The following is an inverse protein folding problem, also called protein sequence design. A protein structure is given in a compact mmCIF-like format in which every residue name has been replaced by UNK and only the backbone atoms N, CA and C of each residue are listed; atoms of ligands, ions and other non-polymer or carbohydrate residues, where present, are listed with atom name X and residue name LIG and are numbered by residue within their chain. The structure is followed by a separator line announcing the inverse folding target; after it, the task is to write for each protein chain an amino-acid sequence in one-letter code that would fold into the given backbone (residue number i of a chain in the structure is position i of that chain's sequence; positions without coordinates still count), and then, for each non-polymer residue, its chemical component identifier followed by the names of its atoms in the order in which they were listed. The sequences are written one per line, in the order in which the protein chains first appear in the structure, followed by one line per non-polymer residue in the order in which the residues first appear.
data_IF_820889663689
#
_entry.id   IF_820889663689
#
_cell.length_a   1.000
_cell.length_b   1.000
_cell.length_c   1.000
_cell.angle_alpha   90.00
_cell.angle_beta   90.00
_cell.angle_gamma   90.00
#
_symmetry.space_group_name_H-M   'P 1'
#
loop_
_entity.id
_entity.type
_entity.pdbx_description
1 polymer ?
#
# COMPACT_ATOMS: atom_id res chain seq x y z
N UNK A 1 22.67 4.26 13.00
CA UNK A 1 21.90 4.39 11.65
C UNK A 1 20.42 3.96 11.85
N UNK A 2 19.78 4.36 11.72
CA UNK A 2 17.88 4.07 11.85
C UNK A 2 18.34 3.00 10.83
N UNK A 3 17.99 1.60 11.23
CA UNK A 3 17.51 0.86 10.20
C UNK A 3 16.26 1.29 9.35
N UNK A 4 16.75 1.09 7.90
CA UNK A 4 15.80 1.11 6.72
C UNK A 4 15.02 0.45 5.98
N UNK A 5 15.22 -1.06 6.93
CA UNK A 5 14.37 -2.10 6.25
C UNK A 5 14.37 -2.49 7.45
N UNK A 6 12.73 -3.49 7.53
CA UNK A 6 12.79 -4.76 8.74
C UNK A 6 13.67 -5.62 8.30
N UNK A 7 13.61 -6.57 9.36
CA UNK A 7 14.88 -7.26 9.74
C UNK A 7 13.83 -7.96 10.97
N UNK A 8 13.99 -9.40 10.64
CA UNK A 8 14.12 -10.58 9.82
C UNK A 8 13.52 -9.99 8.52
N UNK A 9 14.13 -10.14 6.96
CA UNK A 9 13.12 -9.55 6.11
C UNK A 9 12.38 -11.18 5.92
N UNK A 10 11.42 -10.98 5.36
CA UNK A 10 10.55 -12.37 4.70
C UNK A 10 11.00 -13.06 3.61
N UNK A 11 11.41 -12.38 2.60
CA UNK A 11 11.96 -12.63 1.03
C UNK A 11 13.56 -12.61 1.10
N UNK A 12 14.23 -13.16 1.20
CA UNK A 12 15.99 -12.83 1.21
C UNK A 12 16.50 -12.70 0.09
N UNK A 13 15.84 -13.96 -0.82
CA UNK A 13 16.58 -14.09 -2.60
C UNK A 13 14.70 -14.27 -3.16
N UNK A 14 15.38 -14.35 -4.11
CA UNK A 14 14.13 -14.53 -5.07
C UNK A 14 13.60 -15.90 -4.96
N UNK A 15 12.85 -16.47 -4.24
CA UNK A 15 11.92 -17.54 -4.37
C UNK A 15 12.19 -18.32 -2.63
N UNK A 16 13.44 -17.14 -2.24
CA UNK A 16 13.65 -17.97 -0.58
C UNK A 16 13.24 -17.56 0.35
N UNK A 17 12.28 -18.33 0.58
CA UNK A 17 11.92 -17.37 1.80
C UNK A 17 11.88 -17.56 3.50
N UNK A 18 11.59 -16.77 4.46
CA UNK A 18 11.90 -16.79 6.02
C UNK A 18 10.38 -17.05 6.81
N UNK A 19 10.71 -19.01 7.04
CA UNK A 19 9.53 -19.72 7.25
C UNK A 19 8.80 -19.61 8.75
N UNK A 20 9.56 -18.74 9.38
CA UNK A 20 9.63 -18.01 10.73
C UNK A 20 8.20 -17.12 10.76
N UNK A 21 8.91 -16.00 9.64
CA UNK A 21 8.00 -14.78 9.47
C UNK A 21 6.56 -15.49 9.48
N UNK A 22 6.44 -16.45 8.10
CA UNK A 22 5.36 -16.72 7.71
C UNK A 22 4.35 -17.77 8.48
N UNK A 23 5.33 -18.48 9.31
CA UNK A 23 4.37 -18.83 10.45
C UNK A 23 4.16 -18.16 11.78
N UNK A 24 4.50 -17.09 11.54
CA UNK A 24 4.33 -15.91 12.32
C UNK A 24 3.11 -15.23 11.93
N UNK A 25 3.01 -15.03 10.94
CA UNK A 25 1.50 -14.83 10.15
C UNK A 25 0.35 -15.84 10.14
N UNK A 26 1.06 -16.76 9.90
CA UNK A 26 -0.19 -17.97 10.19
C UNK A 26 -0.65 -18.59 11.08
N UNK A 27 -0.08 -17.95 12.75
CA UNK A 27 -0.55 -18.09 13.79
C UNK A 27 -1.35 -16.54 14.38
N UNK A 28 -0.79 -15.22 13.49
CA UNK A 28 -1.85 -14.25 13.55
C UNK A 28 -3.27 -14.29 13.13
N UNK A 29 -3.16 -15.09 12.05
CA UNK A 29 -4.38 -15.38 11.40
C UNK A 29 -5.24 -15.94 11.66
N UNK A 30 -4.79 -17.05 12.31
CA UNK A 30 -5.40 -18.03 13.20
C UNK A 30 -5.72 -17.45 14.73
N UNK A 31 -4.96 -16.88 15.03
CA UNK A 31 -5.69 -16.00 16.58
C UNK A 31 -6.64 -14.55 16.23
N UNK A 32 -6.51 -14.19 14.88
CA UNK A 32 -7.69 -13.51 14.50
C UNK A 32 -8.61 -13.81 14.11
N UNK A 33 -8.73 -14.95 13.36
CA UNK A 33 -9.94 -16.51 13.28
C UNK A 33 -10.84 -16.29 15.09
N UNK A 34 -10.45 -16.97 15.47
CA UNK A 34 -10.79 -17.02 17.41
C UNK A 34 -11.31 -15.77 18.02
N UNK A 35 -10.79 -14.51 17.49
CA UNK A 35 -11.39 -13.48 17.73
C UNK A 35 -12.64 -12.74 16.90
N UNK A 36 -12.58 -13.87 15.69
CA UNK A 36 -13.88 -12.55 14.85
C UNK A 36 -13.09 -11.59 13.94
N UNK A 37 -12.14 -11.42 14.01
CA UNK A 37 -11.18 -10.15 13.39
C UNK A 37 -11.26 -10.96 11.70
N UNK A 38 -10.90 -9.81 10.93
CA UNK A 38 -10.56 -9.77 9.57
C UNK A 38 -9.29 -9.56 9.41
N UNK A 39 -8.22 -9.87 8.39
CA UNK A 39 -7.01 -9.15 8.00
C UNK A 39 -7.12 -8.78 6.28
N UNK A 40 -6.96 -7.52 6.53
CA UNK A 40 -6.62 -7.48 4.94
C UNK A 40 -4.99 -7.55 4.68
N UNK A 41 -4.55 -8.47 3.65
CA UNK A 41 -2.76 -8.54 3.90
C UNK A 41 -2.66 -7.80 2.38
N UNK A 42 -1.50 -6.91 2.45
CA UNK A 42 -0.69 -6.40 1.33
C UNK A 42 0.30 -7.31 0.78
N UNK A 43 0.54 -7.24 -0.27
CA UNK A 43 1.44 -8.34 -0.97
C UNK A 43 3.03 -7.64 -0.89
N UNK A 44 3.30 -6.31 -1.20
CA UNK A 44 3.85 -5.81 -1.40
C UNK A 44 4.33 -4.24 -0.79
N UNK A 45 5.56 -3.41 -0.97
CA UNK A 45 5.14 -1.79 -0.60
C UNK A 45 6.18 -1.47 -1.79
N UNK A 46 5.69 0.07 -2.63
CA UNK A 46 6.72 0.81 -3.36
C UNK A 46 7.85 1.58 -2.37
N UNK A 47 7.76 1.63 -1.27
CA UNK A 47 8.42 1.96 -0.41
C UNK A 47 10.18 1.31 0.01
N UNK A 48 11.01 1.28 0.56
CA UNK A 48 12.49 0.70 0.88
C UNK A 48 12.18 0.07 1.89
N UNK A 49 10.89 0.11 3.18
CA UNK A 49 11.48 -0.36 4.41
C UNK A 49 11.12 -1.65 4.42
N UNK A 50 10.01 -1.92 3.65
CA UNK A 50 9.97 -4.00 3.78
C UNK A 50 10.72 -4.22 2.17
N UNK A 51 11.62 -3.61 1.45
CA UNK A 51 12.54 -3.73 0.43
C UNK A 51 12.16 -3.46 -1.07
N UNK A 52 10.46 -3.46 -0.94
CA UNK A 52 9.70 -2.81 -1.90
C UNK A 52 10.40 -3.58 -3.59
N UNK A 53 9.85 -2.36 -4.48
CA UNK A 53 10.02 -2.23 -5.88
C UNK A 53 11.72 -2.51 -6.20
N UNK A 54 12.27 -1.80 -5.24
CA UNK A 54 13.66 -2.11 -5.38
C UNK A 54 14.52 -3.03 -5.25
N UNK A 55 13.85 -4.00 -4.46
CA UNK A 55 14.72 -4.99 -4.25
C UNK A 55 14.50 -6.21 -5.85
N UNK A 56 13.09 -5.92 -6.06
CA UNK A 56 12.95 -6.84 -7.24
C UNK A 56 14.06 -6.20 -8.84
N UNK A 57 14.03 -4.70 -8.26
CA UNK A 57 15.12 -4.26 -9.66
C UNK A 57 16.24 -4.77 -9.57
N UNK A 58 17.29 -4.72 -8.27
CA UNK A 58 18.03 -5.35 -7.62
C UNK A 58 18.31 -6.78 -8.62
N UNK A 59 17.65 -7.55 -7.84
CA UNK A 59 17.51 -9.43 -7.97
C UNK A 59 17.45 -9.55 -10.14
N UNK A 60 16.51 -8.50 -10.54
CA UNK A 60 16.36 -8.23 -11.74
C UNK A 60 17.62 -7.92 -12.53
N UNK A 61 19.06 -7.51 -11.67
CA UNK A 61 20.10 -7.27 -12.27
C UNK A 61 20.00 -5.64 -12.38
N UNK A 62 19.25 -4.78 -12.33
CA UNK A 62 18.59 -3.29 -12.72
C UNK A 62 18.98 -2.18 -12.13
N UNK A 63 20.26 -2.76 -11.13
CA UNK A 63 21.20 -2.03 -9.93
C UNK A 63 20.97 -2.36 -9.21
N UNK A 64 21.57 -1.76 -8.03
CA UNK A 64 21.29 -1.88 -6.39
C UNK A 64 20.22 -0.74 -6.08
N UNK A 65 19.32 -1.75 -5.47
CA UNK A 65 18.15 -1.13 -4.50
C UNK A 65 18.64 0.10 -3.64
N UNK A 66 17.91 1.31 -3.52
CA UNK A 66 18.38 2.91 -3.34
C UNK A 66 17.83 2.58 -2.13
N UNK A 67 17.94 3.37 -0.67
CA UNK A 67 17.58 3.80 0.39
C UNK A 67 17.33 5.07 0.80
N UNK A 68 16.02 5.65 0.72
CA UNK A 68 16.05 7.20 0.72
C UNK A 68 16.71 8.12 2.06
N UNK A 69 16.51 7.15 2.75
CA UNK A 69 18.43 7.69 4.03
C UNK A 69 19.54 8.03 3.59
N UNK A 70 19.59 7.55 2.97
CA UNK A 70 20.83 7.76 2.29
C UNK A 70 20.99 8.46 1.09
N UNK A 71 20.48 8.29 -0.03
CA UNK A 71 20.04 8.64 -1.09
C UNK A 71 19.43 9.92 -1.42
N UNK A 72 18.20 9.99 -0.87
CA UNK A 72 17.14 11.39 -1.32
C UNK A 72 16.08 10.75 -1.44
N UNK A 73 14.73 11.39 -1.61
CA UNK A 73 13.55 10.91 -2.42
C UNK A 73 13.58 10.97 -3.31
N UNK A 74 13.75 11.73 -4.20
CA UNK A 74 14.21 11.43 -5.85
C UNK A 74 15.13 10.73 -6.61
N UNK A 75 16.20 10.44 -6.20
CA UNK A 75 16.85 9.40 -6.63
C UNK A 75 16.64 8.01 -6.24
N UNK A 76 15.45 7.69 -5.11
CA UNK A 76 14.96 6.22 -4.96
C UNK A 76 13.54 6.69 -5.93
N UNK A 77 13.13 7.62 -5.85
CA UNK A 77 11.50 7.69 -6.91
C UNK A 77 12.13 7.03 -8.30
N UNK A 78 13.28 8.21 -8.89
CA UNK A 78 13.97 7.65 -10.07
C UNK A 78 14.07 6.51 -10.01
N UNK A 79 15.04 5.64 -9.23
CA UNK A 79 15.12 4.11 -9.28
C UNK A 79 13.60 3.43 -9.60
N UNK A 80 13.20 3.58 -9.07
CA UNK A 80 11.65 2.84 -8.52
C UNK A 80 11.00 2.86 -9.42
N UNK A 81 11.17 3.66 -10.68
CA UNK A 81 10.37 3.99 -11.89
C UNK A 81 10.52 3.29 -12.22
N UNK A 82 11.74 2.55 -12.49
CA UNK A 82 11.82 1.49 -13.97
C UNK A 82 11.25 0.13 -13.36
N UNK A 83 10.21 0.05 -12.51
CA UNK A 83 9.97 -1.66 -12.01
C UNK A 83 8.88 -1.52 -12.77
N UNK A 84 8.10 -0.83 -13.37
CA UNK A 84 6.75 -0.84 -14.02
C UNK A 84 6.99 -1.35 -15.65
N UNK A 85 8.68 -1.37 -15.75
CA UNK A 85 8.58 -1.59 -17.38
C UNK A 85 9.56 -2.60 -17.57
N UNK A 86 9.94 -3.16 -16.42
CA UNK A 86 11.18 -4.13 -15.90
C UNK A 86 10.54 -5.49 -15.79
N UNK A 87 10.54 -6.15 -17.00
CA UNK A 87 9.66 -7.55 -17.09
C UNK A 87 10.36 -8.35 -15.98
N UNK A 88 11.29 -8.40 -16.23
CA UNK A 88 12.24 -9.92 -14.74
C UNK A 88 11.72 -9.10 -13.73
N UNK A 89 11.70 -8.24 -13.64
CA UNK A 89 11.45 -7.50 -11.85
C UNK A 89 9.97 -7.84 -11.97
N UNK A 90 9.03 -7.55 -12.61
CA UNK A 90 8.12 -8.05 -12.41
C UNK A 90 6.95 -9.29 -12.32
N UNK A 91 8.00 -10.25 -13.22
CA UNK A 91 7.94 -12.07 -12.87
C UNK A 91 8.05 -12.09 -11.35
N UNK A 92 9.43 -11.89 -11.35
CA UNK A 92 9.85 -11.71 -9.44
C UNK A 92 8.79 -11.26 -8.48
N UNK A 93 7.96 -10.42 -8.98
CA UNK A 93 6.90 -10.01 -8.13
C UNK A 93 5.44 -10.94 -8.19
N UNK A 94 5.32 -10.98 -9.51
CA UNK A 94 3.91 -12.87 -9.78
C UNK A 94 4.25 -13.76 -8.80
N UNK A 95 5.75 -14.00 -8.84
CA UNK A 95 5.94 -15.19 -8.34
C UNK A 95 6.31 -14.89 -6.84
N UNK A 96 6.03 -14.21 -6.42
CA UNK A 96 6.01 -14.28 -4.75
C UNK A 96 4.52 -13.79 -4.49
N UNK A 97 3.54 -13.08 -5.71
CA UNK A 97 2.30 -13.15 -5.41
C UNK A 97 1.70 -14.73 -5.18
N UNK A 98 2.38 -15.72 -6.18
CA UNK A 98 1.86 -17.15 -6.31
C UNK A 98 2.39 -17.76 -5.30
N UNK A 99 3.35 -17.29 -4.30
CA UNK A 99 3.80 -18.30 -3.24
C UNK A 99 3.33 -17.45 -1.89
N UNK A 100 2.32 -16.12 -2.10
CA UNK A 100 2.09 -16.05 -0.58
C UNK A 100 0.12 -16.40 -0.68
N UNK A 101 -0.24 -16.06 -2.22
CA UNK A 101 -1.61 -16.55 -2.36
C UNK A 101 -2.11 -18.18 -1.72
N UNK A 102 -1.52 -18.93 -2.56
CA UNK A 102 -1.36 -19.89 -2.42
C UNK A 102 -1.03 -20.64 -1.50
N UNK A 103 -0.35 -19.90 -0.02
CA UNK A 103 -0.46 -20.53 1.03
C UNK A 103 -1.20 -21.54 1.77
N UNK A 104 -0.51 -22.61 2.71
CA UNK A 104 -1.82 -22.84 3.43
C UNK A 104 -1.25 -22.46 5.09
N UNK A 105 -1.91 -22.11 5.64
CA UNK A 105 -1.65 -21.94 7.27
C UNK A 105 -1.11 -23.28 7.76
N UNK A 106 0.16 -23.28 8.26
CA UNK A 106 0.91 -24.22 9.18
C UNK A 106 -0.01 -24.27 10.38
N UNK A 107 -0.76 -23.74 10.88
CA UNK A 107 -1.41 -23.65 12.08
C UNK A 107 -3.03 -24.28 11.98
N UNK A 108 -3.17 -24.18 11.74
CA UNK A 108 -4.75 -24.38 11.28
C UNK A 108 -4.92 -25.57 9.95
N UNK A 109 -4.18 -25.70 9.56
CA UNK A 109 -4.25 -26.88 7.97
C UNK A 109 -4.96 -25.89 6.82
N UNK A 110 -5.46 -24.70 7.19
CA UNK A 110 -6.56 -24.27 6.04
C UNK A 110 -5.72 -23.27 4.92
N UNK A 111 -5.68 -23.43 3.48
CA UNK A 111 -5.28 -22.99 2.64
C UNK A 111 -5.96 -21.37 2.87
N UNK A 112 -5.15 -20.30 2.51
CA UNK A 112 -5.25 -18.93 2.88
C UNK A 112 -6.72 -18.28 1.92
N UNK A 113 -6.57 -18.87 0.48
CA UNK A 113 -8.30 -18.79 -0.06
C UNK A 113 -9.09 -18.98 0.39
N UNK A 114 -9.27 -19.94 1.43
CA UNK A 114 -10.21 -20.83 1.92
C UNK A 114 -10.49 -20.45 3.20
N UNK A 115 -9.80 -19.61 3.92
CA UNK A 115 -9.73 -18.34 5.10
C UNK A 115 -10.49 -17.52 5.54
N UNK A 116 -11.79 -17.41 5.68
CA UNK A 116 -12.25 -16.60 5.59
C UNK A 116 -12.06 -15.39 6.98
N UNK A 117 -11.09 -15.45 7.62
CA UNK A 117 -9.78 -14.45 8.29
C UNK A 117 -9.56 -13.66 7.58
N UNK A 118 -8.98 -13.91 6.14
CA UNK A 118 -8.91 -12.79 5.33
C UNK A 118 -9.88 -12.28 4.68
N UNK A 119 -10.16 -11.03 4.48
CA UNK A 119 -10.97 -9.56 4.06
C UNK A 119 -10.96 -9.97 2.62
N UNK A 120 -9.50 -9.36 2.16
CA UNK A 120 -8.72 -9.15 0.80
C UNK A 120 -7.17 -8.73 1.07
N UNK A 121 -7.31 -9.12 -0.27
CA UNK A 121 -5.44 -8.65 -1.05
C UNK A 121 -5.57 -7.49 -1.68
N UNK A 122 -4.31 -7.10 -1.04
CA UNK A 122 -3.47 -5.82 -1.32
C UNK A 122 -2.46 -5.76 -2.38
N UNK A 123 -2.64 -5.43 -3.70
CA UNK A 123 -1.44 -5.41 -4.51
C UNK A 123 -0.24 -4.97 -3.76
N UNK A 124 -0.23 -3.84 -3.53
CA UNK A 124 1.05 -3.35 -2.40
C UNK A 124 0.21 -2.45 -1.37
N UNK A 125 1.56 -1.92 -0.78
CA UNK A 125 1.16 -0.67 0.22
C UNK A 125 1.70 0.53 -0.59
N UNK A 126 0.78 1.37 -1.02
CA UNK A 126 1.05 2.70 -1.39
C UNK A 126 1.73 2.29 -2.98
N UNK A 127 1.18 1.89 -3.82
CA UNK A 127 1.74 1.36 -5.28
C UNK A 127 1.94 2.64 -5.96
N UNK A 128 3.31 3.12 -6.17
CA UNK A 128 3.41 3.79 -7.15
C UNK A 128 4.17 4.27 -8.21
N UNK A 129 3.87 4.61 -9.75
CA UNK A 129 4.00 4.74 -10.88
C UNK A 129 5.61 5.63 -10.56
N UNK A 130 5.96 7.02 -9.90
CA UNK A 130 6.64 7.91 -10.25
C UNK A 130 7.00 8.69 -11.24
N UNK A 131 6.05 8.30 -12.52
CA UNK A 131 6.05 8.78 -13.25
C UNK A 131 5.47 9.51 -14.20
N UNK A 132 5.06 10.59 -14.67
CA UNK A 132 4.29 11.37 -15.03
C UNK A 132 4.17 11.67 -17.38
N UNK A 133 5.28 10.28 -17.34
CA UNK A 133 4.99 9.87 -18.92
C UNK A 133 3.87 8.85 -18.97
N UNK A 134 3.23 8.71 -20.76
CA UNK A 134 2.31 7.86 -20.64
C UNK A 134 2.72 6.75 -21.07
N UNK A 135 3.83 6.62 -21.19
CA UNK A 135 4.28 5.17 -21.29
C UNK A 135 4.54 4.54 -19.88
N UNK A 136 5.05 5.37 -19.06
CA UNK A 136 5.02 4.56 -17.47
C UNK A 136 3.73 4.70 -16.99
N UNK A 137 2.79 5.55 -17.08
CA UNK A 137 1.35 5.40 -16.68
C UNK A 137 1.40 4.02 -17.05
N UNK A 138 1.25 4.20 -18.63
CA UNK A 138 0.07 2.84 -19.12
C UNK A 138 1.23 1.55 -18.41
N UNK A 139 2.26 1.11 -18.53
CA UNK A 139 2.92 -0.09 -17.67
C UNK A 139 2.38 0.27 -16.53
N UNK A 140 2.15 0.94 -15.50
CA UNK A 140 2.19 0.79 -14.40
C UNK A 140 0.24 0.27 -14.35
N UNK A 141 -0.78 0.72 -15.02
CA UNK A 141 -1.88 0.39 -15.22
C UNK A 141 -2.05 -0.77 -15.32
N UNK A 142 -0.99 -1.86 -16.39
CA UNK A 142 -0.95 -2.85 -16.63
C UNK A 142 -0.12 -3.87 -15.76
N UNK A 143 0.35 -3.45 -14.98
CA UNK A 143 1.03 -3.80 -13.72
C UNK A 143 -0.03 -4.39 -13.01
N UNK A 144 -1.16 -3.04 -12.58
CA UNK A 144 -2.02 -3.19 -11.69
C UNK A 144 -2.90 -4.15 -11.65
N UNK A 145 -3.40 -4.13 -13.40
CA UNK A 145 -4.57 -5.10 -13.37
C UNK A 145 -3.96 -6.50 -13.79
N UNK A 146 -2.57 -6.85 -14.65
CA UNK A 146 -2.12 -7.60 -14.13
C UNK A 146 -2.43 -8.82 -12.92
N UNK A 147 -1.53 -8.18 -12.27
CA UNK A 147 -1.42 -8.44 -10.53
C UNK A 147 -2.71 -8.98 -10.20
N UNK A 148 -3.81 -8.06 -10.64
CA UNK A 148 -5.10 -8.00 -9.73
C UNK A 148 -5.84 -9.47 -10.11
N UNK A 149 -5.63 -9.36 -11.80
CA UNK A 149 -6.15 -10.61 -12.64
C UNK A 149 -5.67 -11.89 -11.84
N UNK A 150 -4.30 -12.09 -11.51
CA UNK A 150 -3.40 -13.47 -11.20
C UNK A 150 -3.89 -13.23 -9.72
N UNK A 151 -3.98 -12.26 -9.16
CA UNK A 151 -4.34 -12.49 -7.23
C UNK A 151 -6.14 -13.31 -7.92
N UNK A 152 -6.84 -13.29 -8.41
CA UNK A 152 -8.25 -13.35 -8.65
C UNK A 152 -8.05 -14.66 -9.24
N UNK A 153 -6.99 -15.10 -9.95
CA UNK A 153 -6.94 -16.46 -10.44
C UNK A 153 -6.38 -17.69 -9.66
N UNK A 154 -6.11 -16.87 -8.41
CA UNK A 154 -5.18 -18.15 -7.55
C UNK A 154 -6.11 -18.31 -6.43
N UNK A 155 -6.65 -17.19 -6.16
CA UNK A 155 -7.93 -16.88 -5.49
C UNK A 155 -9.31 -16.47 -5.42
N UNK A 156 -10.45 -17.04 -5.91
CA UNK A 156 -11.51 -16.86 -6.13
C UNK A 156 -12.42 -15.91 -5.54
N UNK A 157 -11.96 -16.24 -4.12
CA UNK A 157 -12.90 -16.36 -2.49
C UNK A 157 -12.99 -14.52 -2.23
N UNK A 158 -11.73 -14.60 -2.42
CA UNK A 158 -11.39 -12.93 -2.13
C UNK A 158 -11.23 -11.72 -2.64
N UNK A 159 -11.83 -10.69 -1.76
CA UNK A 159 -11.49 -9.14 -2.60
C UNK A 159 -10.13 -9.04 -2.92
N UNK A 160 -9.78 -8.34 -3.97
CA UNK A 160 -8.37 -7.52 -4.40
C UNK A 160 -8.44 -5.98 -4.44
N UNK A 161 -7.67 -5.50 -3.67
CA UNK A 161 -7.69 -3.91 -3.60
C UNK A 161 -5.86 -3.10 -4.35
N UNK A 162 -6.19 -2.38 -4.86
CA UNK A 162 -5.10 -1.97 -4.92
C UNK A 162 -3.49 -1.18 -4.31
N UNK A 163 -4.31 -1.23 -3.14
CA UNK A 163 -3.68 -0.43 -1.59
C UNK A 163 -3.31 1.00 -2.50
N UNK A 164 -3.80 1.43 -2.89
CA UNK A 164 -3.13 3.15 -3.69
C UNK A 164 -3.76 4.19 -2.35
N UNK A 165 -3.10 5.24 -2.42
CA UNK A 165 -3.11 6.32 -1.36
C UNK A 165 -4.47 7.72 -1.94
N UNK A 166 -4.93 6.78 -3.28
CA UNK A 166 -5.76 7.64 -4.12
C UNK A 166 -5.05 8.76 -5.39
N UNK A 167 -5.75 9.55 -5.73
CA UNK A 167 -4.98 10.35 -6.41
C UNK A 167 -3.83 10.84 -6.34
N UNK A 168 -3.41 10.96 -5.42
CA UNK A 168 -2.53 11.27 -4.85
C UNK A 168 -0.65 10.82 -4.71
N UNK A 169 -1.53 9.12 -4.90
CA UNK A 169 -0.36 8.06 -5.28
C UNK A 169 -0.28 8.05 -6.21
N UNK A 170 -1.24 8.32 -7.54
CA UNK A 170 -0.82 8.76 -9.00
C UNK A 170 -0.68 10.25 -9.73
N UNK A 171 0.65 10.97 -8.34
CA UNK A 171 0.99 11.66 -9.03
C UNK A 171 0.05 13.09 -9.29
N UNK A 172 -0.86 12.87 -8.23
CA UNK A 172 -2.27 13.78 -8.39
C UNK A 172 -2.85 13.79 -9.63
N UNK A 173 -2.96 12.65 -10.28
CA UNK A 173 -3.88 12.27 -11.63
C UNK A 173 -5.10 11.28 -11.36
N UNK A 174 -5.82 12.06 -11.19
CA UNK A 174 -7.09 11.58 -10.92
C UNK A 174 -7.37 10.34 -12.30
N UNK A 175 -7.18 10.56 -13.46
CA UNK A 175 -7.26 9.65 -14.85
C UNK A 175 -6.71 8.70 -14.36
N UNK A 176 -5.53 8.79 -14.18
CA UNK A 176 -4.99 7.57 -13.84
C UNK A 176 -4.87 6.67 -12.57
N UNK A 177 -5.57 7.49 -11.18
CA UNK A 177 -5.81 6.67 -10.32
C UNK A 177 -7.62 5.64 -10.89
N UNK A 178 -8.25 6.11 -11.99
CA UNK A 178 -9.43 6.09 -12.41
C UNK A 178 -9.08 4.59 -13.07
N UNK A 179 -8.18 4.80 -14.30
CA UNK A 179 -7.69 4.00 -15.02
C UNK A 179 -6.91 2.79 -14.51
N UNK A 180 -6.59 2.81 -13.24
CA UNK A 180 -6.45 1.58 -11.89
C UNK A 180 -7.92 1.15 -11.53
N UNK A 181 -8.63 1.74 -11.36
CA UNK A 181 -9.79 1.04 -10.83
C UNK A 181 -11.11 1.02 -11.20
N UNK A 182 -11.16 1.19 -12.91
CA UNK A 182 -11.70 0.48 -13.23
C UNK A 182 -11.56 -0.78 -13.71
N UNK A 183 -10.49 -1.64 -13.51
CA UNK A 183 -10.22 -2.96 -13.23
C UNK A 183 -11.35 -3.88 -13.24
N UNK A 184 -11.77 -4.51 -13.54
CA UNK A 184 -13.13 -5.77 -12.73
C UNK A 184 -12.72 -6.48 -11.36
N UNK A 185 -11.44 -6.85 -11.74
CA UNK A 185 -10.82 -7.58 -10.78
C UNK A 185 -10.20 -6.76 -9.30
N UNK A 186 -10.04 -5.59 -9.48
CA UNK A 186 -9.94 -4.58 -7.87
C UNK A 186 -11.32 -4.54 -7.30
N UNK A 187 -11.36 -4.77 -6.38
CA UNK A 187 -13.10 -5.01 -6.03
C UNK A 187 -13.67 -3.49 -5.00
N UNK A 188 -12.79 -2.72 -4.96
CA UNK A 188 -12.70 -1.43 -3.79
C UNK A 188 -11.76 -0.64 -3.77
N UNK A 189 -11.94 0.60 -4.29
CA UNK A 189 -10.82 1.61 -3.88
C UNK A 189 -10.43 1.81 -2.35
N UNK A 190 -9.23 2.19 -2.57
CA UNK A 190 -8.86 2.96 -1.73
C UNK A 190 -8.30 4.22 -1.68
N UNK A 191 -8.28 4.76 0.00
CA UNK A 191 -7.48 6.37 -0.10
C UNK A 191 -6.74 6.35 1.16
N UNK A 192 -5.50 6.92 1.35
CA UNK A 192 -4.79 7.24 2.60
C UNK A 192 -4.89 8.88 2.58
N UNK A 193 -4.88 9.53 3.99
CA UNK A 193 -5.20 10.94 3.86
C UNK A 193 -3.89 11.54 5.04
N UNK A 194 -3.16 11.85 4.78
CA UNK A 194 -1.54 12.35 5.76
C UNK A 194 -1.93 13.72 5.32
N UNK A 195 -2.70 14.78 6.22
CA UNK A 195 -1.96 15.90 6.11
C UNK A 195 -0.89 16.84 6.21
N UNK A 196 -0.13 15.93 7.56
CA UNK A 196 1.34 16.40 7.62
C UNK A 196 1.87 16.37 6.17
N UNK A 197 2.23 14.90 6.05
CA UNK A 197 3.35 14.70 4.89
C UNK A 197 3.04 14.99 3.36
N UNK A 198 1.63 15.24 2.97
CA UNK A 198 1.11 16.07 2.09
C UNK A 198 1.04 17.75 2.33
N UNK A 199 1.67 18.34 3.20
CA UNK A 199 2.11 19.23 3.90
C UNK A 199 0.86 20.43 3.66
N UNK A 200 -0.42 19.57 3.97
CA UNK A 200 -1.48 20.51 3.89
C UNK A 200 -1.50 21.60 5.26
N UNK A 201 -0.74 20.37 6.40
CA UNK A 201 -0.68 21.20 7.66
C UNK A 201 1.00 20.86 7.65
N UNK A 202 2.31 21.77 8.84
CA UNK A 202 3.28 22.04 9.46
C UNK A 202 3.35 22.16 10.70
N UNK A 203 4.46 21.94 11.42
CA UNK A 203 4.60 21.45 13.05
C UNK A 203 3.87 22.99 13.36
N UNK A 204 5.05 24.37 13.24
CA UNK A 204 3.96 25.16 13.85
C UNK A 204 2.43 26.02 12.79
N UNK A 205 1.88 25.28 12.31
CA UNK A 205 0.69 25.41 11.42
C UNK A 205 -0.37 24.39 12.15
N UNK A 206 -0.07 23.35 12.86
CA UNK A 206 -1.08 22.45 12.97
C UNK A 206 -2.60 23.04 13.42
N UNK A 207 -2.99 23.60 14.49
CA UNK A 207 -3.84 24.41 15.11
C UNK A 207 -4.36 25.35 13.73
N UNK A 208 -3.71 26.16 13.39
CA UNK A 208 -4.01 26.97 12.51
C UNK A 208 -4.75 26.78 11.27
N UNK A 209 -4.21 25.63 10.55
CA UNK A 209 -4.17 24.89 9.42
C UNK A 209 -5.01 24.24 9.48
N UNK A 210 -5.90 23.13 10.54
CA UNK A 210 -6.49 22.30 10.67
C UNK A 210 -7.78 22.51 9.88
N UNK A 211 -8.83 24.44 10.03
CA UNK A 211 -10.07 24.03 8.84
C UNK A 211 -9.61 24.04 7.27
N UNK A 212 -8.64 23.82 7.16
CA UNK A 212 -8.37 23.73 5.67
C UNK A 212 -7.90 22.69 5.67
N UNK A 213 -7.28 21.66 6.04
CA UNK A 213 -6.68 20.61 6.43
C UNK A 213 -8.09 19.30 6.41
N UNK A 214 -9.13 19.64 6.89
CA UNK A 214 -10.16 19.26 7.12
C UNK A 214 -10.77 19.69 5.42
N UNK A 215 -11.37 20.78 5.31
CA UNK A 215 -12.13 21.02 3.62
C UNK A 215 -11.00 20.32 2.77
N UNK A 216 -10.00 19.84 2.68
CA UNK A 216 -9.09 19.33 1.58
C UNK A 216 -9.52 18.55 1.50
N UNK A 217 -9.64 17.33 3.23
CA UNK A 217 -9.80 15.88 3.28
C UNK A 217 -11.64 15.66 2.64
N UNK A 218 -12.23 16.55 3.14
CA UNK A 218 -13.84 16.44 2.43
C UNK A 218 -13.81 16.62 1.13
N UNK A 219 -12.86 17.48 0.62
CA UNK A 219 -13.16 17.28 -1.25
C UNK A 219 -12.32 16.32 -1.64
N UNK A 220 -11.17 15.59 -1.38
CA UNK A 220 -10.59 14.34 -1.78
C UNK A 220 -11.33 13.08 -1.46
N UNK A 221 -12.41 13.15 -0.63
CA UNK A 221 -13.01 11.71 -0.25
C UNK A 221 -14.01 12.16 -1.09
N UNK A 222 -14.90 13.50 -1.40
CA UNK A 222 -16.29 13.30 -2.44
C UNK A 222 -15.61 12.86 -3.90
N UNK A 223 -14.44 13.66 -4.12
CA UNK A 223 -13.97 13.74 -5.65
C UNK A 223 -13.55 11.62 -5.93
N UNK A 224 -12.81 10.95 -4.66
CA UNK A 224 -12.85 9.81 -4.79
C UNK A 224 -14.36 8.38 -4.88
N UNK A 225 -15.17 9.15 -4.19
CA UNK A 225 -16.55 8.49 -3.61
C UNK A 225 -17.20 8.73 -5.31
N UNK A 226 -17.12 10.12 -5.45
CA UNK A 226 -17.78 10.36 -7.15
C UNK A 226 -17.37 9.63 -8.28
N UNK A 227 -15.97 9.02 -8.09
CA UNK A 227 -15.61 7.95 -8.92
C UNK A 227 -15.81 6.61 -8.54
N UNK A 228 -15.86 6.13 -7.28
CA UNK A 228 -16.50 4.84 -6.81
C UNK A 228 -18.19 4.75 -6.93
N UNK A 229 -18.67 5.49 -6.95
CA UNK A 229 -20.27 5.41 -7.72
C UNK A 229 -20.29 5.17 -8.96
N UNK A 230 -19.12 6.23 -10.14
CA UNK A 230 -19.40 5.52 -11.86
C UNK A 230 -19.61 4.17 -11.63
N UNK A 231 -18.43 3.51 -10.78
CA UNK A 231 -18.20 1.99 -11.20
C UNK A 231 -18.96 0.99 -10.18
N UNK A 232 -19.46 1.75 -9.62
CA UNK A 232 -20.53 0.76 -8.39
C UNK A 232 -19.75 -0.51 -7.16
N UNK A 233 -18.24 0.71 -7.14
CA UNK A 233 -17.52 -0.02 -5.75
C UNK A 233 -17.49 0.94 -4.73
N UNK A 234 -17.41 0.06 -3.76
CA UNK A 234 -17.03 1.17 -2.48
C UNK A 234 -15.32 1.68 -2.27
N UNK A 235 -15.35 3.02 -1.25
CA UNK A 235 -14.22 3.16 -1.10
C UNK A 235 -13.85 2.67 0.52
N UNK A 236 -12.93 2.53 0.57
CA UNK A 236 -12.10 2.61 2.03
C UNK A 236 -11.26 3.60 2.37
N UNK A 237 -10.88 4.28 3.46
CA UNK A 237 -10.22 5.02 3.55
C UNK A 237 -9.32 4.14 4.90
N UNK A 238 -8.07 3.68 4.41
CA UNK A 238 -7.52 2.70 4.91
C UNK A 238 -6.23 3.20 5.71
N UNK A 239 -5.66 4.44 5.55
CA UNK A 239 -4.94 5.22 6.40
C UNK A 239 -4.86 6.85 6.61
N UNK A 240 -5.08 7.52 7.83
CA UNK A 240 -5.32 8.45 7.73
C UNK A 240 -4.53 9.42 9.28
N UNK A 241 -3.96 10.19 9.25
CA UNK A 241 -3.34 10.64 11.01
C UNK A 241 -3.36 11.94 10.61
N UNK A 242 -3.10 12.10 11.85
CA UNK A 242 -2.70 14.02 11.99
C UNK A 242 -1.68 13.87 13.65
N UNK A 243 -0.91 14.87 13.24
CA UNK A 243 -0.13 14.73 14.44
C UNK A 243 -0.16 15.20 15.78
N UNK A 244 0.21 14.97 17.02
CA UNK A 244 0.13 15.83 18.29
C UNK A 244 0.24 17.26 18.29
N UNK A 245 -0.49 17.45 19.21
CA UNK A 245 -0.48 19.49 19.03
C UNK A 245 1.33 19.63 19.21
N UNK A 246 1.64 21.05 18.82
CA UNK A 246 3.12 20.99 18.69
C UNK A 246 4.34 20.14 17.87
N UNK A 247 4.04 19.11 17.56
CA UNK A 247 4.24 18.24 16.85
C UNK A 247 5.21 17.53 17.73
N UNK A 248 4.83 17.56 19.04
CA UNK A 248 5.42 16.60 20.33
C UNK A 248 4.87 14.98 20.38
N UNK A 249 5.82 14.08 20.43
CA UNK A 249 5.63 12.60 20.72
C UNK A 249 5.65 12.09 22.20
N UNK A 250 6.09 12.82 23.24
CA UNK A 250 6.30 12.53 24.64
C UNK A 250 4.90 11.98 25.19
N UNK A 251 4.84 11.36 25.86
CA UNK A 251 3.72 10.69 26.52
C UNK A 251 2.88 11.96 27.53
N UNK A 252 1.71 12.10 27.57
CA UNK A 252 1.05 13.37 27.80
C UNK A 252 0.84 14.63 27.42
N UNK A 253 1.08 14.60 25.87
CA UNK A 253 1.52 15.91 24.55
C UNK A 253 -0.38 16.11 24.35
N UNK A 254 -0.33 16.99 24.45
CA UNK A 254 -1.87 17.06 24.03
C UNK A 254 -2.21 16.53 22.53
N UNK A 255 -3.65 16.51 22.20
CA UNK A 255 -3.78 15.76 21.18
C UNK A 255 -5.14 16.77 20.12
N UNK A 256 -5.30 18.30 20.95
CA UNK A 256 -6.35 19.07 20.57
C UNK A 256 -7.48 18.95 18.86
N UNK A 257 -5.94 19.34 17.99
CA UNK A 257 -6.41 19.46 16.83
C UNK A 257 -6.19 18.05 15.91
N UNK A 258 -5.11 16.91 16.83
CA UNK A 258 -5.69 15.45 16.11
C UNK A 258 -6.94 15.24 16.38
N UNK A 259 -7.60 14.90 17.51
CA UNK A 259 -8.45 14.28 18.21
C UNK A 259 -9.73 15.14 17.34
N UNK A 260 -9.78 16.50 16.96
CA UNK A 260 -10.61 17.29 15.98
C UNK A 260 -11.09 17.20 15.16
N UNK A 261 -9.41 16.68 14.01
CA UNK A 261 -9.34 15.87 12.75
C UNK A 261 -10.12 14.28 12.60
N UNK A 262 -9.86 13.67 14.10
CA UNK A 262 -10.31 12.64 13.95
C UNK A 262 -12.05 12.27 14.11
N UNK A 263 -12.36 13.02 15.01
CA UNK A 263 -13.92 13.05 15.10
C UNK A 263 -14.61 13.32 13.70
N UNK A 264 -13.37 14.66 13.23
CA UNK A 264 -13.99 15.03 11.40
C UNK A 264 -14.11 13.93 10.61
N UNK A 265 -13.37 12.91 10.38
CA UNK A 265 -12.75 11.98 9.45
C UNK A 265 -14.25 10.72 9.95
#
# INVERSE_FOLDING_TARGET
GIPTRVSPTLQKEPGVYNDTIFHGLDYLLAEMAERNMKAVLYINNSWEWSGGYGMYLEWAGAGKALIPAEVGYVPFMESVSRFVTNEKAKELFYDHVRHVVTRTNTVTGKPYKDDPTIFSWQIGNEPRCFRNDSTGQAAFVDFMWTSAALIKSLDPNHMVSSGSEGSWGCENDMDLYERIHSCPDIDYLNIHIWPYNWSWVRENTLKTNLPQAIANTDQYIDEHLALAQKYGKPVVLEEFGFPRDDFQFAQGTPTTARDEYYRHV
#
